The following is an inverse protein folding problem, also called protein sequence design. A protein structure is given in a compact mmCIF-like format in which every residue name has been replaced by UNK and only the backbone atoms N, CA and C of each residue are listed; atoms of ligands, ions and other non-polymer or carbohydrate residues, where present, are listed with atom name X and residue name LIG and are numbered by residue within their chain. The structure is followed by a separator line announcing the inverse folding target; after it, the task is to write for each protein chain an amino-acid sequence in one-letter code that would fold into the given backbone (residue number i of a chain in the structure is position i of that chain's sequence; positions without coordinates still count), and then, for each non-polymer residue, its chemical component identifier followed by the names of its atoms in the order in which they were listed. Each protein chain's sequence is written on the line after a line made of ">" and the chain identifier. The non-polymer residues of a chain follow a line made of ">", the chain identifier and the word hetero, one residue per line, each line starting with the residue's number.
data_IF_544331949692
#
_entry.id   IF_544331949692
#
_cell.length_a   1.000
_cell.length_b   1.000
_cell.length_c   1.000
_cell.angle_alpha   90.00
_cell.angle_beta   90.00
_cell.angle_gamma   90.00
#
_symmetry.space_group_name_H-M   'P 1'
#
loop_
_entity.id
_entity.type
_entity.pdbx_description
1 polymer ?
#
# COMPACT_ATOMS: atom_id res chain seq x y z
N UNK A 1 -12.03 -11.00 20.58
CA UNK A 1 -12.04 -11.51 19.22
C UNK A 1 -11.16 -12.01 18.30
N UNK A 2 -10.36 -13.37 18.14
CA UNK A 2 -9.37 -12.97 16.92
C UNK A 2 -9.97 -12.51 15.40
N UNK A 3 -9.11 -11.74 14.88
CA UNK A 3 -9.15 -11.36 13.52
C UNK A 3 -9.41 -12.65 12.14
N UNK A 4 -10.26 -12.56 11.73
CA UNK A 4 -10.98 -13.38 10.70
C UNK A 4 -10.17 -13.06 9.18
N UNK A 5 -9.17 -13.47 8.31
CA UNK A 5 -8.67 -12.78 7.61
C UNK A 5 -10.19 -13.57 5.94
N UNK A 6 -10.49 -12.43 5.21
CA UNK A 6 -11.04 -13.05 4.17
C UNK A 6 -10.30 -13.58 3.34
N UNK A 7 -11.07 -15.14 2.81
CA UNK A 7 -9.96 -16.04 1.69
C UNK A 7 -8.87 -15.20 0.50
N UNK A 8 -10.20 -14.36 0.06
CA UNK A 8 -9.42 -13.96 -0.94
C UNK A 8 -8.49 -12.28 -0.68
N UNK A 9 -8.51 -12.04 0.40
CA UNK A 9 -7.15 -11.37 1.01
C UNK A 9 -6.52 -12.28 1.39
N UNK A 10 -6.06 -12.92 1.82
CA UNK A 10 -5.26 -13.98 1.69
C UNK A 10 -4.45 -14.86 0.30
N UNK A 11 -5.37 -15.27 -0.13
CA UNK A 11 -5.12 -15.46 -1.52
C UNK A 11 -3.84 -14.16 -2.37
N UNK A 12 -4.21 -13.12 -2.32
CA UNK A 12 -3.87 -11.99 -3.01
C UNK A 12 -2.48 -11.78 -2.35
N UNK A 13 -2.49 -11.68 -0.88
CA UNK A 13 -1.25 -11.41 0.26
C UNK A 13 -0.58 -12.45 0.12
N UNK A 14 -0.55 -13.59 -0.25
CA UNK A 14 0.35 -14.76 -0.71
C UNK A 14 1.21 -14.41 -1.88
N UNK A 15 -0.12 -13.74 -2.81
CA UNK A 15 1.11 -13.61 -4.12
C UNK A 15 1.98 -12.64 -3.97
N UNK A 16 1.48 -11.57 -3.21
CA UNK A 16 2.34 -10.52 -2.97
C UNK A 16 3.49 -10.96 -2.48
N UNK A 17 3.29 -11.80 -1.29
CA UNK A 17 4.67 -12.37 -0.92
C UNK A 17 5.34 -13.45 -1.64
N UNK A 18 4.94 -13.72 -2.44
CA UNK A 18 5.92 -14.58 -3.43
C UNK A 18 6.28 -13.71 -4.21
N UNK A 19 6.42 -13.01 -4.60
CA UNK A 19 6.77 -11.66 -5.52
C UNK A 19 6.24 -12.19 -6.91
N UNK A 20 4.60 -12.80 -7.03
CA UNK A 20 4.42 -13.10 -8.43
C UNK A 20 3.25 -11.61 -8.15
N UNK A 21 3.63 -10.36 -8.60
CA UNK A 21 3.04 -8.94 -8.47
C UNK A 21 1.89 -8.86 -9.27
N UNK A 22 2.44 -9.27 -10.47
CA UNK A 22 1.56 -9.19 -12.04
C UNK A 22 0.00 -9.94 -11.47
N UNK A 23 0.41 -11.12 -11.40
CA UNK A 23 -0.69 -11.89 -10.62
C UNK A 23 -1.51 -11.41 -9.38
N UNK A 24 -0.62 -11.26 -8.39
CA UNK A 24 -1.41 -10.25 -7.19
C UNK A 24 -2.37 -9.03 -8.11
N UNK A 25 -1.87 -8.29 -8.54
CA UNK A 25 -2.63 -7.28 -9.52
C UNK A 25 -3.80 -7.40 -9.65
N UNK A 26 -3.76 -8.71 -10.76
CA UNK A 26 -5.22 -9.34 -11.53
C UNK A 26 -6.02 -9.71 -10.44
N UNK A 27 -5.63 -10.84 -9.70
CA UNK A 27 -6.35 -11.60 -8.24
C UNK A 27 -6.63 -10.34 -8.02
N UNK A 28 -6.60 -9.30 -7.18
CA UNK A 28 -6.98 -8.41 -6.64
C UNK A 28 -7.95 -7.81 -7.66
N UNK A 29 -7.89 -7.34 -8.85
CA UNK A 29 -8.65 -6.49 -9.57
C UNK A 29 -10.24 -7.57 -9.89
N UNK A 30 -9.77 -8.89 -10.32
CA UNK A 30 -10.67 -9.36 -9.78
C UNK A 30 -12.01 -9.90 -8.88
N UNK A 31 -11.38 -9.78 -7.68
CA UNK A 31 -11.77 -10.01 -6.15
C UNK A 31 -12.81 -8.45 -5.72
N UNK A 32 -11.97 -7.35 -6.44
CA UNK A 32 -12.14 -6.16 -5.90
C UNK A 32 -12.53 -4.76 -7.20
N UNK A 33 -13.29 -5.17 -7.71
CA UNK A 33 -13.13 -5.04 -9.34
C UNK A 33 -13.96 -3.33 -8.67
N UNK A 34 -14.69 -2.89 -8.33
CA UNK A 34 -15.31 -1.63 -7.77
C UNK A 34 -14.40 -0.69 -7.02
N UNK A 35 -13.32 -1.41 -6.85
CA UNK A 35 -12.56 -0.09 -5.72
C UNK A 35 -12.57 -0.38 -4.37
N UNK A 36 -12.08 0.25 -3.51
CA UNK A 36 -12.36 0.55 -1.81
C UNK A 36 -13.91 0.14 -1.75
N UNK A 37 -14.71 -0.64 -1.33
CA UNK A 37 -15.80 -0.98 -0.83
C UNK A 37 -16.13 -1.10 0.52
N UNK A 38 -14.95 -1.51 1.30
CA UNK A 38 -15.40 -2.15 2.55
C UNK A 38 -13.58 -2.51 2.89
N UNK A 39 -13.53 -2.94 4.31
CA UNK A 39 -12.19 -3.16 5.07
C UNK A 39 -11.55 -4.56 3.98
N UNK A 40 -12.05 -5.33 3.37
CA UNK A 40 -12.35 -6.20 3.02
C UNK A 40 -11.15 -6.07 1.42
N UNK A 41 -12.04 -5.13 0.65
CA UNK A 41 -11.63 -4.48 -0.98
C UNK A 41 -10.26 -4.00 -0.61
N UNK A 42 -10.62 -2.82 0.58
CA UNK A 42 -9.35 -2.28 1.07
C UNK A 42 -8.03 -2.49 1.30
N UNK A 43 -8.18 -4.06 1.83
CA UNK A 43 -6.71 -4.42 2.18
C UNK A 43 -6.19 -5.49 0.77
N UNK A 44 -6.81 -6.13 -0.09
CA UNK A 44 -6.77 -6.74 -0.80
C UNK A 44 -6.44 -5.64 -1.80
N UNK A 45 -6.80 -4.24 -2.36
CA UNK A 45 -6.38 -3.51 -3.14
C UNK A 45 -5.18 -3.03 -2.23
N UNK A 46 -4.51 -2.51 -1.43
CA UNK A 46 -3.64 -2.43 -0.72
C UNK A 46 -2.60 -3.46 -1.27
N UNK A 47 -2.42 -4.59 -1.08
CA UNK A 47 -1.50 -5.54 -1.36
C UNK A 47 -1.20 -5.50 -2.93
N UNK A 48 -1.99 -5.00 -3.62
CA UNK A 48 -2.41 -5.04 -5.21
C UNK A 48 -1.34 -3.85 -5.18
N UNK A 49 -1.38 -2.68 -4.94
CA UNK A 49 -0.84 -1.45 -4.84
C UNK A 49 0.18 -1.47 -4.48
N UNK A 50 0.88 -2.31 -3.61
CA UNK A 50 2.12 -2.43 -3.23
C UNK A 50 3.10 -3.24 -4.23
N UNK A 51 2.36 -4.28 -4.92
CA UNK A 51 3.05 -5.52 -6.00
C UNK A 51 3.28 -4.28 -7.33
N UNK A 52 2.58 -3.30 -7.16
CA UNK A 52 2.37 -2.32 -8.45
C UNK A 52 3.56 -1.55 -8.65
N UNK A 53 3.53 -1.20 -7.14
CA UNK A 53 5.13 -0.13 -6.81
C UNK A 53 6.48 -1.29 -6.82
N UNK A 54 6.19 -2.42 -6.36
CA UNK A 54 7.42 -3.44 -6.69
C UNK A 54 8.18 -3.54 -8.19
N UNK A 55 6.60 -3.32 -9.02
CA UNK A 55 7.37 -3.59 -10.38
C UNK A 55 7.43 -2.22 -11.14
N UNK A 56 7.56 -1.54 -10.63
CA UNK A 56 7.31 0.38 -10.80
C UNK A 56 6.76 1.06 -11.22
N UNK A 57 5.66 0.71 -11.62
CA UNK A 57 3.93 0.62 -11.59
C UNK A 57 3.70 1.88 -10.50
N UNK A 58 3.86 3.44 -10.91
CA UNK A 58 3.07 4.43 -9.74
C UNK A 58 1.58 4.84 -9.81
N UNK A 59 1.29 4.66 -11.79
CA UNK A 59 0.46 4.95 -11.86
C UNK A 59 -0.77 3.89 -11.92
N UNK A 60 0.02 2.87 -11.67
CA UNK A 60 -1.43 1.77 -11.60
C UNK A 60 -1.68 1.48 -10.25
N UNK A 61 -0.41 1.83 -9.29
CA UNK A 61 -1.02 1.64 -7.77
C UNK A 61 -1.82 2.87 -7.33
N UNK A 62 -1.75 4.52 -7.82
CA UNK A 62 -2.19 5.32 -7.61
C UNK A 62 -3.96 4.82 -7.93
N UNK A 63 -3.81 4.25 -9.07
CA UNK A 63 -5.63 4.10 -9.73
C UNK A 63 -6.04 2.80 -8.70
N UNK A 64 -5.13 1.53 -8.48
CA UNK A 64 -5.93 0.98 -7.73
C UNK A 64 -6.70 1.53 -5.82
N UNK A 65 -6.00 2.34 -5.55
CA UNK A 65 -6.45 2.50 -4.28
C UNK A 65 -7.41 3.84 -3.89
N UNK A 66 -7.21 4.73 -5.61
CA UNK A 66 -7.74 5.93 -6.16
C UNK A 66 -7.65 7.28 -5.25
N UNK A 67 -7.46 8.41 -5.57
CA UNK A 67 -6.93 9.59 -5.14
C UNK A 67 -7.36 9.91 -3.75
N UNK A 68 -8.66 10.02 -3.26
CA UNK A 68 -9.68 10.19 -2.22
C UNK A 68 -9.39 9.18 -1.22
N UNK A 69 -8.15 8.23 -0.95
CA UNK A 69 -7.83 7.23 0.16
C UNK A 69 -7.71 8.09 1.16
N UNK A 70 -8.65 7.84 2.25
CA UNK A 70 -8.29 8.79 3.39
C UNK A 70 -7.73 7.60 4.89
N UNK A 71 -7.84 6.29 4.78
CA UNK A 71 -7.36 5.06 5.77
C UNK A 71 -5.89 5.35 5.57
N UNK A 72 -5.60 5.13 6.92
CA UNK A 72 -3.84 5.54 7.05
C UNK A 72 -3.18 4.17 6.28
N UNK A 73 -3.58 2.88 6.07
CA UNK A 73 -2.75 2.04 5.52
C UNK A 73 -2.61 2.47 4.01
N UNK A 74 -4.07 2.91 3.18
CA UNK A 74 -3.90 3.23 1.82
C UNK A 74 -3.00 4.33 1.59
N UNK A 75 -2.96 5.56 2.53
CA UNK A 75 -2.61 7.03 2.66
C UNK A 75 -0.87 6.27 2.44
N UNK A 76 -0.57 5.47 3.09
CA UNK A 76 0.61 5.07 3.27
C UNK A 76 1.24 4.47 2.07
N UNK A 77 0.59 3.88 1.37
CA UNK A 77 0.33 3.53 -0.36
C UNK A 77 1.07 4.34 -1.11
N UNK A 78 0.24 5.19 -0.96
CA UNK A 78 0.15 6.59 -1.69
C UNK A 78 1.14 7.57 -1.70
N UNK A 79 1.68 8.11 -0.24
CA UNK A 79 2.89 8.28 0.09
C UNK A 79 4.02 7.79 -0.26
N UNK A 80 4.04 6.66 -0.47
CA UNK A 80 5.46 5.64 -0.76
C UNK A 80 5.31 6.05 -2.46
N UNK A 81 4.37 5.80 -3.00
CA UNK A 81 4.44 6.16 -4.82
C UNK A 81 4.45 7.81 -4.81
N UNK A 82 4.37 8.51 -3.73
CA UNK A 82 4.80 9.69 -4.03
C UNK A 82 6.64 10.30 -4.26
N UNK A 83 6.50 9.02 -2.55
CA UNK A 83 8.22 9.33 -2.79
C UNK A 83 9.09 8.36 -3.74
N UNK A 84 8.64 7.58 -4.52
CA UNK A 84 9.53 6.71 -5.64
C UNK A 84 9.20 7.65 -6.73
N UNK A 85 8.21 8.35 -7.25
CA UNK A 85 8.18 9.66 -8.64
C UNK A 85 9.21 10.65 -7.71
N UNK A 86 9.04 11.44 -6.83
CA UNK A 86 10.52 12.20 -6.53
C UNK A 86 11.46 12.42 -6.49
N UNK A 87 11.92 10.57 -6.27
CA UNK A 87 13.21 9.93 -5.66
C UNK A 87 13.31 10.31 -7.52
N UNK A 88 12.81 9.57 -8.42
CA UNK A 88 13.51 9.71 -9.91
C UNK A 88 13.23 11.10 -10.43
N UNK A 89 13.10 12.06 -9.93
CA UNK A 89 12.58 12.99 -10.25
C UNK A 89 13.86 13.72 -9.72
N UNK A 90 14.83 13.24 -9.00
CA UNK A 90 15.39 14.30 -7.85
C UNK A 90 15.41 14.79 -6.97
N UNK A 91 14.23 14.88 -6.52
CA UNK A 91 13.91 15.86 -5.86
C UNK A 91 14.18 15.85 -4.06
N UNK A 92 14.87 16.05 -3.75
CA UNK A 92 15.52 15.39 -2.51
C UNK A 92 14.78 16.04 -1.06
N UNK A 93 14.24 17.64 -1.24
CA UNK A 93 13.09 18.02 -0.26
C UNK A 93 12.03 17.36 -0.36
N UNK A 94 11.33 16.85 -1.09
CA UNK A 94 10.13 16.55 -1.60
C UNK A 94 10.10 14.90 -0.78
N UNK A 95 11.10 14.51 -1.41
CA UNK A 95 10.99 12.94 -0.82
C UNK A 95 11.63 13.04 0.99
N UNK A 96 12.53 13.93 2.03
CA UNK A 96 11.92 14.25 3.13
C UNK A 96 10.57 14.34 3.71
N UNK A 97 9.97 15.26 2.60
CA UNK A 97 8.63 15.96 3.24
C UNK A 97 7.62 14.35 3.50
N UNK A 98 7.78 13.71 2.32
CA UNK A 98 6.80 12.37 2.35
C UNK A 98 7.42 11.41 3.64
N UNK A 99 8.46 11.38 3.72
CA UNK A 99 9.11 10.55 4.38
C UNK A 99 8.43 11.56 6.14
N UNK A 100 8.54 12.03 6.74
CA UNK A 100 7.86 12.83 7.52
C UNK A 100 6.63 12.34 7.52
N UNK A 101 5.64 12.83 6.57
CA UNK A 101 4.27 12.70 6.19
C UNK A 101 3.87 10.98 6.59
N UNK A 102 4.67 10.33 6.28
CA UNK A 102 4.51 8.93 6.37
C UNK A 102 4.87 8.09 7.78
N UNK A 103 6.03 8.79 8.67
CA UNK A 103 6.66 8.66 10.17
C UNK A 103 5.09 9.23 10.46
N UNK A 104 4.55 10.36 10.53
CA UNK A 104 3.46 10.85 10.78
C UNK A 104 2.13 9.64 10.95
N UNK A 105 2.03 9.11 10.13
CA UNK A 105 0.80 8.03 9.50
C UNK A 105 1.78 7.01 11.15
N UNK A 106 2.44 6.87 11.07
CA UNK A 106 2.53 5.80 12.82
C UNK A 106 2.01 6.43 13.84
N UNK A 107 1.48 7.41 14.00
CA UNK A 107 0.79 8.15 15.00
C UNK A 107 -0.25 7.54 15.17
N UNK A 108 -0.82 7.62 14.16
CA UNK A 108 -2.87 7.32 14.33
C UNK A 108 -3.08 6.32 13.71
N UNK A 109 -2.20 4.68 13.93
CA UNK A 109 -2.22 3.53 13.30
C UNK A 109 -2.20 3.10 14.75
N UNK A 110 -3.36 1.96 14.81
CA UNK A 110 -3.18 0.83 16.64
C UNK A 110 -1.88 -0.05 16.30
N UNK A 111 -1.17 -0.13 17.38
CA UNK A 111 -0.37 -0.94 17.54
C UNK A 111 -0.85 -2.63 17.70
N UNK A 112 -0.27 -3.41 16.58
CA UNK A 112 -0.74 -5.14 17.01
C UNK A 112 -1.56 -5.37 15.80
N UNK A 113 -2.05 -4.28 14.89
CA UNK A 113 -2.82 -4.25 13.12
C UNK A 113 -2.46 -4.94 12.42
N UNK A 114 -2.69 -5.53 11.68
CA UNK A 114 -2.17 -5.44 10.11
C UNK A 114 -1.77 -3.87 9.81
N UNK A 115 -2.97 -3.23 9.40
CA UNK A 115 -2.59 -1.64 9.02
C UNK A 115 -1.31 -0.96 9.68
N UNK A 116 -0.93 -1.55 10.82
CA UNK A 116 0.03 -0.91 11.31
C UNK A 116 1.36 -1.43 11.00
N UNK A 117 1.60 -2.81 10.91
CA UNK A 117 2.39 -3.09 10.07
C UNK A 117 2.45 -3.07 8.95
N UNK A 118 1.70 -2.66 8.03
CA UNK A 118 1.67 -2.42 6.75
C UNK A 118 2.60 -0.78 6.38
N UNK A 119 1.78 0.13 7.01
CA UNK A 119 2.51 1.05 7.40
C UNK A 119 3.85 1.38 7.96
N UNK A 120 4.46 0.51 8.98
CA UNK A 120 5.45 0.68 9.41
C UNK A 120 6.60 -0.17 8.08
N UNK A 121 5.97 -0.86 7.43
CA UNK A 121 7.10 -1.64 6.09
C UNK A 121 7.25 0.03 5.07
N UNK A 122 6.06 0.54 5.30
CA UNK A 122 6.22 1.48 4.14
C UNK A 122 7.02 2.59 4.47
N UNK A 123 6.97 3.19 5.54
CA UNK A 123 7.90 3.73 6.38
C UNK A 123 9.21 2.92 6.01
N UNK A 124 10.00 1.57 6.45
CA UNK A 124 10.99 1.67 6.69
C UNK A 124 11.59 1.72 4.89
N UNK A 125 10.74 1.28 4.14
CA UNK A 125 10.97 1.17 2.67
C UNK A 125 12.01 2.55 2.02
N UNK A 126 11.21 3.65 2.79
CA UNK A 126 11.17 5.22 2.48
C UNK A 126 12.43 5.34 2.98
N UNK A 127 12.29 4.93 4.35
CA UNK A 127 13.67 5.23 5.22
C UNK A 127 15.65 4.71 4.36
N UNK A 128 14.86 3.43 3.96
CA UNK A 128 16.36 2.84 3.63
C UNK A 128 16.37 2.90 2.08
N UNK A 129 15.73 4.01 1.18
CA UNK A 129 15.94 3.90 -0.11
C UNK A 129 16.71 5.67 0.15
#
# INVERSE_FOLDING_TARGET
>A
MPYTMDASVIEVQSLYYQNAHAGCVALAQKHAPNGVMDDTSLLILVYAARAALAMGDIAGARQLLGDDAEQPVAMSVLLLADFYEMKRAGDEAGCGDVVEQLTMLLDVVEPGELSSEIVRYQVGLALYE
#
